data_IF_119011169819
#
_entry.id   IF_119011169819
#
_cell.length_a   1.000
_cell.length_b   1.000
_cell.length_c   1.000
_cell.angle_alpha   90.00
_cell.angle_beta   90.00
_cell.angle_gamma   90.00
#
_symmetry.space_group_name_H-M   'P 1'
#
loop_
_entity.id
_entity.type
_entity.pdbx_description
1 polymer ?
#
# COMPACT_ATOMS: atom_id res chain seq x y z
N UNK A 1 -13.65 54.39 24.03
CA UNK A 1 -12.61 54.93 23.73
C UNK A 1 -11.16 54.34 23.88
N UNK A 2 -11.90 52.53 23.95
CA UNK A 2 -10.94 51.53 24.01
C UNK A 2 -10.60 50.97 22.59
N UNK A 3 -11.45 50.88 21.57
CA UNK A 3 -11.90 50.37 20.56
C UNK A 3 -10.74 50.62 19.57
N UNK A 4 -10.22 51.77 19.17
CA UNK A 4 -8.96 52.14 18.25
C UNK A 4 -7.37 51.80 18.41
N UNK A 5 -7.41 51.69 19.78
CA UNK A 5 -5.90 51.13 19.66
C UNK A 5 -5.85 50.05 19.55
N UNK A 6 -6.37 48.64 19.59
CA UNK A 6 -6.39 47.54 19.30
C UNK A 6 -6.04 47.08 17.95
N UNK A 7 -7.04 48.00 16.91
CA UNK A 7 -6.40 48.09 15.56
C UNK A 7 -5.22 48.46 14.96
N UNK A 8 -4.51 49.39 15.71
CA UNK A 8 -3.35 50.04 15.44
C UNK A 8 -2.25 48.89 15.41
N UNK A 9 -2.02 48.06 16.36
CA UNK A 9 -0.93 47.26 16.36
C UNK A 9 -0.86 45.96 15.57
N UNK A 10 -1.46 46.03 14.94
CA UNK A 10 -1.76 45.10 13.85
C UNK A 10 -1.06 45.08 12.48
N UNK A 11 -0.47 46.31 12.10
CA UNK A 11 0.62 46.96 11.34
C UNK A 11 1.80 46.06 11.37
N UNK A 12 2.03 45.32 10.64
CA UNK A 12 3.10 44.70 9.88
C UNK A 12 4.15 44.21 11.39
N UNK A 13 4.07 42.90 11.30
CA UNK A 13 4.83 41.92 11.67
C UNK A 13 6.15 42.41 10.53
N UNK A 14 7.48 42.44 10.84
CA UNK A 14 8.39 42.53 10.09
C UNK A 14 8.35 40.95 9.28
N UNK A 15 8.37 41.00 8.11
CA UNK A 15 8.36 39.37 7.09
C UNK A 15 9.73 38.83 8.09
N UNK A 16 9.55 38.11 8.93
CA UNK A 16 10.42 37.34 9.86
C UNK A 16 11.38 37.05 8.50
N UNK A 17 12.69 37.14 8.09
CA UNK A 17 13.44 36.87 7.23
C UNK A 17 13.57 35.52 7.40
N UNK A 18 13.15 34.89 5.88
CA UNK A 18 12.98 33.02 5.85
C UNK A 18 14.33 33.05 6.17
N UNK A 19 14.12 32.19 6.94
CA UNK A 19 15.12 31.34 7.74
C UNK A 19 16.32 30.82 6.14
N UNK A 20 17.24 31.87 5.55
CA UNK A 20 18.12 30.73 4.71
C UNK A 20 18.58 29.82 4.76
N UNK A 21 18.62 29.10 3.71
CA UNK A 21 19.05 28.16 3.66
C UNK A 21 20.36 27.84 3.96
N UNK A 22 21.27 27.24 5.00
CA UNK A 22 22.94 27.66 5.09
C UNK A 22 23.57 26.94 3.98
N UNK A 23 24.79 27.50 3.71
CA UNK A 23 25.03 26.97 2.41
C UNK A 23 25.84 25.11 2.52
N UNK A 24 26.19 24.89 3.86
CA UNK A 24 27.21 23.85 4.69
C UNK A 24 26.14 22.48 4.20
N UNK A 25 24.56 22.78 4.58
CA UNK A 25 23.46 22.47 4.23
C UNK A 25 22.70 22.01 3.11
N UNK A 26 22.95 23.11 2.03
CA UNK A 26 22.45 22.69 0.91
C UNK A 26 23.66 22.42 0.04
N UNK A 27 24.44 22.29 0.04
CA UNK A 27 26.26 21.52 -0.15
C UNK A 27 25.57 19.94 -0.18
N UNK A 28 25.20 19.78 0.92
CA UNK A 28 25.01 17.83 0.77
C UNK A 28 23.86 17.52 0.26
N UNK A 29 23.04 18.39 -1.06
CA UNK A 29 21.36 17.89 -1.43
C UNK A 29 22.20 17.84 -3.23
N UNK A 30 22.57 16.25 -3.10
CA UNK A 30 23.07 15.99 -3.95
C UNK A 30 21.85 15.73 -5.65
N UNK A 31 21.26 14.68 -5.23
CA UNK A 31 20.10 14.10 -5.95
C UNK A 31 18.85 13.89 -5.41
N UNK A 32 18.20 14.91 -4.82
CA UNK A 32 17.30 14.91 -3.95
C UNK A 32 16.79 16.34 -3.94
N UNK A 33 16.99 16.80 -4.64
CA UNK A 33 16.49 18.58 -4.08
C UNK A 33 15.06 18.49 -4.13
N UNK A 34 14.35 19.31 -3.05
CA UNK A 34 13.09 19.37 -3.08
C UNK A 34 12.77 20.36 -3.73
N UNK A 35 11.64 20.58 -4.63
CA UNK A 35 11.23 21.19 -5.40
C UNK A 35 9.51 21.55 -5.53
N UNK A 36 9.23 22.13 -5.78
CA UNK A 36 7.33 22.55 -5.99
C UNK A 36 7.42 21.97 -7.45
N UNK A 37 6.36 21.25 -7.42
CA UNK A 37 5.62 20.67 -8.95
C UNK A 37 5.43 21.86 -9.58
N UNK A 38 5.84 21.79 -10.50
CA UNK A 38 5.96 22.82 -12.07
C UNK A 38 4.23 21.93 -13.10
N UNK A 39 4.51 20.86 -12.97
CA UNK A 39 4.15 20.49 -13.84
C UNK A 39 4.45 19.23 -14.57
N UNK A 40 3.65 18.44 -14.99
CA UNK A 40 4.47 17.18 -16.20
C UNK A 40 4.60 17.97 -17.38
N UNK A 41 6.42 17.64 -17.50
CA UNK A 41 7.18 18.10 -18.69
C UNK A 41 5.98 17.58 -19.97
N UNK A 42 6.25 18.99 -21.32
CA UNK A 42 5.92 18.91 -21.86
C UNK A 42 6.87 18.42 -23.24
N UNK A 43 6.50 17.76 -24.43
CA UNK A 43 7.98 17.67 -25.72
C UNK A 43 8.28 19.01 -25.82
N UNK A 44 9.43 18.75 -25.79
CA UNK A 44 10.33 20.45 -26.45
C UNK A 44 10.84 21.70 -24.81
N UNK A 45 9.64 21.51 -23.82
CA UNK A 45 10.47 22.65 -22.32
C UNK A 45 11.23 21.59 -21.35
N UNK A 46 12.53 22.43 -21.11
CA UNK A 46 12.71 21.88 -19.83
C UNK A 46 12.18 21.16 -18.99
N UNK A 47 12.00 19.76 -18.77
CA UNK A 47 11.66 19.48 -17.56
C UNK A 47 12.31 19.68 -16.46
N UNK A 48 11.40 18.91 -14.94
CA UNK A 48 12.53 18.63 -13.67
C UNK A 48 13.74 18.39 -13.60
N UNK A 49 14.55 18.44 -13.50
CA UNK A 49 15.72 17.80 -13.74
C UNK A 49 16.00 16.23 -12.57
N UNK A 50 16.70 15.15 -13.37
CA UNK A 50 16.68 14.18 -12.44
C UNK A 50 16.59 14.27 -11.09
N UNK A 51 17.73 15.27 -10.28
CA UNK A 51 18.12 15.51 -9.00
C UNK A 51 16.66 15.72 -8.43
N UNK A 52 15.92 16.52 -9.13
CA UNK A 52 14.63 16.94 -8.28
C UNK A 52 13.58 16.35 -8.14
N UNK A 53 13.39 16.40 -6.58
CA UNK A 53 12.64 15.37 -6.45
C UNK A 53 10.94 16.36 -5.43
N UNK A 54 9.68 15.94 -5.92
CA UNK A 54 8.86 16.49 -5.53
C UNK A 54 7.83 15.74 -4.59
N UNK A 55 7.00 16.49 -3.65
CA UNK A 55 6.37 15.98 -2.78
C UNK A 55 4.82 16.36 -2.80
N UNK A 56 4.11 15.14 -2.84
CA UNK A 56 2.31 15.32 -2.99
C UNK A 56 1.83 14.85 -1.49
N UNK A 57 1.10 15.63 -1.15
CA UNK A 57 -0.14 14.88 0.00
C UNK A 57 -0.71 14.02 -1.07
N UNK A 58 -1.14 12.88 -0.03
CA UNK A 58 -2.40 11.88 -0.77
C UNK A 58 -3.42 12.52 -1.50
N UNK A 59 -4.09 13.16 -0.94
CA UNK A 59 -4.81 13.88 -1.81
C UNK A 59 -4.30 14.53 -3.04
N UNK A 60 -3.25 15.33 -2.80
CA UNK A 60 -3.18 15.45 -4.04
C UNK A 60 -2.63 14.76 -5.16
N UNK A 61 -1.45 13.52 -4.96
CA UNK A 61 -1.42 12.58 -5.35
C UNK A 61 -2.38 11.96 -6.05
N UNK A 62 -3.70 11.39 -5.27
CA UNK A 62 -5.18 10.83 -5.91
C UNK A 62 -5.71 12.08 -6.99
N UNK A 63 -5.72 12.85 -6.83
CA UNK A 63 -5.73 13.88 -7.94
C UNK A 63 -5.29 14.05 -9.19
N UNK A 64 -3.53 13.63 -9.33
CA UNK A 64 -2.89 13.62 -10.58
C UNK A 64 -3.29 12.73 -11.00
N UNK A 65 -3.21 11.20 -10.21
CA UNK A 65 -3.75 10.20 -10.54
C UNK A 65 -5.09 10.27 -11.60
N UNK A 66 -6.18 10.47 -10.71
CA UNK A 66 -7.45 10.68 -11.56
C UNK A 66 -7.23 11.99 -13.13
N UNK A 67 -6.60 12.77 -12.82
CA UNK A 67 -6.63 13.90 -13.93
C UNK A 67 -5.50 13.53 -15.18
N UNK A 68 -4.18 12.99 -14.81
CA UNK A 68 -3.20 13.05 -15.21
C UNK A 68 -2.40 11.49 -15.39
N UNK A 69 -2.88 10.26 -14.98
CA UNK A 69 -2.50 9.05 -14.61
C UNK A 69 -1.38 8.86 -15.48
N UNK A 70 -1.26 8.85 -16.66
CA UNK A 70 -0.20 8.38 -17.43
C UNK A 70 1.02 9.52 -17.16
N UNK A 71 0.89 10.44 -17.44
CA UNK A 71 1.30 12.03 -17.07
C UNK A 71 2.01 11.33 -16.07
N UNK A 72 1.43 11.09 -14.72
CA UNK A 72 2.43 10.89 -13.56
C UNK A 72 3.34 9.59 -13.54
N UNK A 73 3.04 8.30 -14.27
CA UNK A 73 3.49 7.17 -15.16
C UNK A 73 4.78 7.50 -15.10
N UNK A 74 5.00 8.42 -16.51
CA UNK A 74 5.94 9.02 -17.66
C UNK A 74 6.81 9.81 -16.57
N UNK A 75 6.28 10.79 -15.52
CA UNK A 75 6.92 11.58 -14.62
C UNK A 75 8.06 10.55 -13.87
N UNK A 76 7.62 9.91 -13.38
CA UNK A 76 7.83 9.16 -12.10
C UNK A 76 8.75 7.89 -12.67
N UNK A 77 8.99 7.90 -14.36
CA UNK A 77 10.00 6.37 -14.99
C UNK A 77 11.74 7.18 -14.75
N UNK A 78 11.80 8.83 -14.65
CA UNK A 78 13.41 9.43 -14.39
C UNK A 78 12.78 10.37 -12.99
N UNK A 79 11.92 10.48 -12.68
CA UNK A 79 11.61 11.43 -11.32
C UNK A 79 11.68 10.82 -10.35
N UNK A 80 11.86 11.00 -9.00
CA UNK A 80 11.57 10.55 -7.66
C UNK A 80 10.01 11.26 -7.31
N UNK A 81 8.80 10.69 -7.10
CA UNK A 81 8.17 11.29 -6.32
C UNK A 81 7.62 10.92 -4.70
N UNK A 82 7.60 11.81 -4.03
CA UNK A 82 7.30 11.51 -2.35
C UNK A 82 6.05 11.73 -2.04
N UNK A 83 5.08 10.58 -1.71
CA UNK A 83 3.49 11.13 -1.18
C UNK A 83 3.80 10.64 0.38
N UNK A 84 3.38 11.71 0.89
CA UNK A 84 2.50 11.82 2.37
C UNK A 84 1.13 11.61 2.99
N UNK A 85 0.96 11.20 4.17
CA UNK A 85 -0.54 11.33 4.61
C UNK A 85 -0.93 12.53 4.43
N UNK A 86 -2.35 12.16 3.85
CA UNK A 86 -2.85 13.42 4.53
C UNK A 86 -2.67 14.14 6.16
N UNK A 87 -2.95 15.96 5.79
CA UNK A 87 -3.05 16.41 7.14
C UNK A 87 -4.01 16.16 8.50
N UNK A 88 -5.08 15.61 7.91
CA UNK A 88 -6.15 15.28 8.59
C UNK A 88 -5.87 14.26 9.43
N UNK A 89 -5.11 13.09 9.16
CA UNK A 89 -4.53 11.91 9.92
C UNK A 89 -3.77 12.03 10.91
N UNK A 90 -4.07 12.41 11.44
CA UNK A 90 -3.65 12.84 12.84
C UNK A 90 -3.60 12.11 14.22
N UNK A 91 -4.43 11.15 13.92
CA UNK A 91 -4.17 9.22 14.62
C UNK A 91 -3.10 9.01 14.02
N UNK A 92 -2.37 9.37 12.96
CA UNK A 92 -1.66 8.79 12.31
C UNK A 92 -1.72 7.37 11.52
N UNK A 93 -3.44 7.63 11.13
CA UNK A 93 -3.69 6.73 10.31
C UNK A 93 -3.01 6.36 8.88
N UNK A 94 -3.14 5.31 7.86
CA UNK A 94 -2.54 5.12 7.02
C UNK A 94 -3.39 4.85 5.73
N UNK A 95 -2.89 5.56 4.16
CA UNK A 95 -3.41 5.08 2.96
C UNK A 95 -2.86 4.36 1.91
N UNK A 96 -3.90 3.56 1.37
CA UNK A 96 -3.61 1.92 0.37
C UNK A 96 -2.06 3.10 -0.42
N UNK A 97 -1.22 1.98 0.10
CA UNK A 97 -0.07 2.61 -0.67
C UNK A 97 -0.04 1.99 -2.09
N UNK A 98 -0.69 1.19 -2.53
CA UNK A 98 -0.98 0.29 -4.19
C UNK A 98 -1.40 1.17 -4.44
N UNK A 99 -2.65 2.34 -4.55
CA UNK A 99 -2.61 3.15 -5.49
C UNK A 99 -1.58 4.21 -6.14
N UNK A 100 -0.84 4.48 -4.97
CA UNK A 100 0.38 5.69 -5.30
C UNK A 100 1.72 4.50 -5.97
N UNK A 101 2.07 3.25 -5.60
CA UNK A 101 2.38 2.28 -6.37
C UNK A 101 2.04 2.08 -8.19
N UNK A 102 0.57 2.43 -8.40
CA UNK A 102 0.08 1.92 -9.56
C UNK A 102 0.21 3.24 -10.78
N UNK A 103 0.64 4.43 -10.18
CA UNK A 103 0.83 5.65 -10.67
C UNK A 103 2.85 5.56 -10.82
N UNK A 104 3.17 4.67 -10.32
CA UNK A 104 4.78 4.16 -10.21
C UNK A 104 5.59 5.06 -9.30
N UNK A 105 5.26 6.01 -8.63
CA UNK A 105 5.42 6.82 -7.30
C UNK A 105 6.04 5.78 -6.33
N UNK A 106 7.33 6.25 -5.79
CA UNK A 106 8.17 5.25 -5.53
C UNK A 106 8.59 5.57 -3.85
N UNK A 107 8.02 6.83 -3.78
CA UNK A 107 8.79 7.12 -1.81
C UNK A 107 7.24 7.03 -1.39
N UNK A 108 6.64 6.33 -1.24
CA UNK A 108 5.61 6.46 -0.54
C UNK A 108 5.67 6.24 0.93
N UNK A 109 5.48 7.43 1.66
CA UNK A 109 5.23 7.67 2.75
C UNK A 109 4.39 6.73 3.39
N UNK A 110 4.91 6.04 4.60
CA UNK A 110 3.67 6.09 5.92
C UNK A 110 3.87 5.92 6.73
N UNK A 111 2.75 6.02 8.24
CA UNK A 111 3.03 5.86 9.66
C UNK A 111 3.79 4.29 9.77
N UNK A 112 5.00 3.97 10.11
CA UNK A 112 5.10 2.99 10.03
C UNK A 112 5.04 2.13 11.95
N UNK A 113 4.45 3.03 12.50
CA UNK A 113 4.32 3.23 13.87
C UNK A 113 2.59 2.65 13.91
N UNK A 114 1.68 2.67 12.94
CA UNK A 114 0.77 2.52 12.91
C UNK A 114 -0.01 1.08 12.09
N UNK A 115 0.05 -0.29 13.03
CA UNK A 115 -1.09 -1.35 12.64
C UNK A 115 -1.81 -1.09 11.51
N UNK A 116 -1.95 -2.15 10.75
CA UNK A 116 -3.17 -2.13 9.49
C UNK A 116 -2.89 -2.34 8.52
N UNK A 117 -4.52 -2.57 7.34
CA UNK A 117 -3.73 -3.54 6.09
C UNK A 117 -3.14 -2.54 5.63
N UNK A 118 -3.19 -1.47 4.99
CA UNK A 118 -2.46 -0.79 4.98
C UNK A 118 -0.77 -0.67 4.59
N UNK A 119 -0.23 -0.98 6.21
CA UNK A 119 1.59 -1.41 6.95
C UNK A 119 1.47 -2.86 6.08
N UNK A 120 0.19 -3.57 6.29
CA UNK A 120 0.62 -4.85 6.18
C UNK A 120 0.59 -5.62 4.43
N UNK A 121 0.13 -4.28 3.66
CA UNK A 121 0.30 -4.63 2.49
C UNK A 121 1.57 -3.86 1.45
N UNK A 122 2.10 -2.89 2.60
CA UNK A 122 3.57 -2.37 2.65
C UNK A 122 4.60 -3.06 2.52
N UNK A 123 4.40 -3.90 3.94
CA UNK A 123 5.40 -5.07 4.50
C UNK A 123 5.67 -6.18 3.27
N UNK A 124 4.19 -6.59 3.37
CA UNK A 124 4.35 -7.80 2.09
C UNK A 124 4.97 -7.41 0.88
N UNK A 125 4.80 -6.14 0.68
CA UNK A 125 5.47 -5.87 -1.07
C UNK A 125 6.36 -5.68 -0.48
N UNK A 126 7.27 -5.13 0.83
CA UNK A 126 8.69 -5.14 0.84
C UNK A 126 9.58 -6.34 1.26
N UNK A 127 8.50 -7.51 1.68
CA UNK A 127 9.34 -8.90 1.79
C UNK A 127 9.90 -9.15 0.59
N UNK A 128 9.55 -8.50 -0.82
CA UNK A 128 10.13 -9.21 -1.91
C UNK A 128 11.34 -8.82 -1.96
N UNK A 129 12.37 -9.08 -3.01
CA UNK A 129 13.36 -8.66 -3.03
C UNK A 129 14.84 -8.73 -2.04
N UNK A 130 14.17 -9.62 -1.20
CA UNK A 130 15.08 -9.88 -0.18
C UNK A 130 14.81 -9.12 0.88
N UNK A 131 14.02 -8.15 1.07
CA UNK A 131 13.87 -7.23 1.55
C UNK A 131 14.98 -6.04 2.16
N UNK A 132 15.40 -5.42 1.09
CA UNK A 132 16.48 -4.91 0.80
C UNK A 132 15.57 -3.51 1.08
N UNK A 133 14.72 -3.36 0.76
CA UNK A 133 13.57 -1.70 1.19
C UNK A 133 13.66 -1.15 -0.65
N UNK A 134 14.16 -2.20 -1.67
CA UNK A 134 14.25 -1.72 -2.82
C UNK A 134 13.41 -2.68 -3.84
N UNK A 135 12.09 -2.82 -4.68
CA UNK A 135 11.57 -3.37 -5.64
C UNK A 135 11.61 -2.74 -6.80
N UNK A 136 12.10 -3.69 -7.54
CA UNK A 136 12.09 -2.97 -9.50
C UNK A 136 10.46 -3.09 -9.61
N UNK A 137 10.33 -1.79 -10.24
CA UNK A 137 8.85 -1.82 -10.72
C UNK A 137 8.93 -2.96 -12.22
N UNK A 138 7.77 -2.70 -12.12
CA UNK A 138 7.43 -3.15 -13.92
C UNK A 138 8.05 -2.31 -14.87
N UNK A 139 8.28 -3.15 -16.02
CA UNK A 139 8.79 -2.67 -17.35
C UNK A 139 8.01 -1.43 -18.05
N UNK A 140 6.77 -1.33 -17.93
CA UNK A 140 6.01 -0.90 -18.27
C UNK A 140 5.50 0.62 -17.74
N UNK A 141 6.18 0.90 -16.74
CA UNK A 141 6.20 1.27 -14.90
C UNK A 141 7.67 2.37 -15.10
N UNK A 142 9.06 1.77 -16.17
CA UNK A 142 9.93 2.64 -16.50
C UNK A 142 10.22 2.78 -17.89
N UNK A 143 9.46 2.63 -18.77
CA UNK A 143 9.16 2.71 -20.06
C UNK A 143 8.70 4.61 -20.11
N UNK A 144 9.46 5.66 -20.71
CA UNK A 144 9.11 7.21 -20.55
C UNK A 144 7.89 7.00 -21.61
N UNK A 145 7.93 6.27 -22.34
CA UNK A 145 7.08 5.86 -23.74
C UNK A 145 5.46 5.66 -23.22
N UNK A 146 6.00 4.38 -21.80
CA UNK A 146 4.26 4.27 -21.69
C UNK A 146 3.15 4.84 -21.93
N UNK A 147 2.02 4.10 -22.31
CA UNK A 147 0.64 4.67 -21.95
C UNK A 147 -0.30 4.31 -21.48
N UNK A 148 0.36 3.36 -20.45
CA UNK A 148 0.05 3.06 -18.99
C UNK A 148 -1.08 3.85 -18.50
N UNK A 149 -2.19 3.23 -18.08
CA UNK A 149 -2.73 4.27 -16.87
C UNK A 149 -3.77 3.32 -16.13
N UNK A 150 -3.49 3.13 -14.58
CA UNK A 150 -4.20 2.38 -14.19
C UNK A 150 -5.92 2.29 -13.60
N UNK A 151 -6.09 4.01 -14.17
CA UNK A 151 -7.38 3.95 -14.16
C UNK A 151 -8.48 4.02 -15.33
N UNK A 152 -7.56 3.85 -16.35
CA UNK A 152 -7.88 3.86 -18.01
C UNK A 152 -7.55 2.76 -18.24
N UNK A 153 -7.56 1.34 -18.07
CA UNK A 153 -6.44 0.41 -18.46
C UNK A 153 -7.35 0.28 -19.93
N UNK A 154 -6.09 0.56 -20.77
CA UNK A 154 -6.27 -0.28 -22.58
C UNK A 154 -5.62 -1.46 -22.78
N UNK A 155 -5.43 -1.87 -23.97
CA UNK A 155 -4.76 -2.97 -24.21
C UNK A 155 -3.16 -2.63 -23.93
N UNK A 156 -2.37 -3.37 -23.67
CA UNK A 156 -0.66 -3.28 -23.05
C UNK A 156 0.02 -4.24 -22.57
N UNK A 157 1.35 -4.38 -22.76
CA UNK A 157 2.14 -5.16 -22.24
C UNK A 157 1.61 -5.57 -20.33
N UNK A 158 1.23 -4.55 -19.47
CA UNK A 158 0.47 -4.72 -18.45
C UNK A 158 -0.70 -5.62 -18.40
N UNK A 159 -1.37 -5.70 -19.51
CA UNK A 159 -2.84 -6.53 -19.92
C UNK A 159 -2.35 -8.11 -20.29
N UNK A 160 -1.85 -8.47 -18.39
CA UNK A 160 -1.35 -9.84 -18.66
C UNK A 160 -2.63 -11.09 -17.75
N UNK A 161 -4.19 -10.65 -18.34
CA UNK A 161 -5.11 -11.76 -17.66
C UNK A 161 -4.64 -12.83 -16.87
N UNK A 162 -4.69 -13.32 -15.42
CA UNK A 162 -4.53 -14.33 -15.33
C UNK A 162 -5.77 -14.85 -14.01
N UNK A 163 -5.52 -16.30 -14.13
CA UNK A 163 -6.79 -16.69 -13.18
C UNK A 163 -6.08 -17.90 -11.94
N UNK A 164 -6.34 -16.50 -11.01
CA UNK A 164 -6.15 -17.07 -9.75
C UNK A 164 -6.99 -18.12 -8.88
N UNK A 165 -6.74 -19.04 -8.52
CA UNK A 165 -7.38 -20.33 -7.90
C UNK A 165 -6.80 -20.26 -6.45
N UNK A 166 -7.46 -20.09 -5.04
CA UNK A 166 -7.28 -20.08 -3.83
C UNK A 166 -8.31 -20.82 -3.18
N UNK A 167 -7.85 -22.04 -2.67
CA UNK A 167 -8.42 -23.11 -1.74
C UNK A 167 -7.58 -23.04 -0.37
N UNK A 168 -8.71 -22.44 0.25
CA UNK A 168 -8.09 -22.23 1.98
C UNK A 168 -8.61 -23.33 2.92
N UNK A 169 -7.81 -24.76 2.96
CA UNK A 169 -8.29 -25.62 3.61
C UNK A 169 -8.57 -26.14 4.86
N UNK A 170 -7.31 -25.11 5.32
CA UNK A 170 -7.40 -25.20 6.61
C UNK A 170 -6.63 -23.95 7.43
N UNK A 171 -6.45 -24.12 8.83
CA UNK A 171 -5.59 -23.36 9.91
C UNK A 171 -4.74 -24.29 10.73
N UNK A 172 -4.03 -23.79 11.23
CA UNK A 172 -3.00 -24.42 12.50
C UNK A 172 -2.86 -23.76 13.02
N UNK A 173 -2.77 -23.98 14.44
CA UNK A 173 -2.39 -22.93 15.42
C UNK A 173 -2.55 -21.69 15.37
N UNK A 174 -4.36 -21.21 15.61
CA UNK A 174 -4.38 -19.72 15.34
C UNK A 174 -4.39 -19.18 16.74
N UNK A 175 -3.82 -18.21 16.89
CA UNK A 175 -3.27 -17.80 18.45
C UNK A 175 -4.89 -17.07 18.85
N UNK A 176 -5.11 -17.19 20.33
CA UNK A 176 -6.35 -16.54 20.81
C UNK A 176 -5.76 -15.11 21.06
N UNK A 177 -6.19 -13.91 20.21
CA UNK A 177 -5.56 -12.47 20.58
C UNK A 177 -6.47 -12.06 21.57
N UNK A 178 -7.41 -12.45 21.92
CA UNK A 178 -8.14 -11.69 23.18
C UNK A 178 -8.24 -12.86 24.53
N UNK A 179 -6.96 -12.52 25.34
CA UNK A 179 -6.86 -13.37 26.37
C UNK A 179 -8.14 -13.00 27.43
N UNK A 180 -8.53 -12.01 27.02
CA UNK A 180 -9.45 -11.86 28.41
C UNK A 180 -10.71 -12.13 28.30
N UNK A 181 -11.81 -12.82 27.14
CA UNK A 181 -12.26 -13.66 26.73
C UNK A 181 -11.86 -15.15 26.79
N UNK A 182 -12.95 -15.87 27.71
CA UNK A 182 -13.04 -16.99 28.13
C UNK A 182 -13.02 -18.12 27.29
N UNK A 183 -13.61 -17.68 25.47
CA UNK A 183 -14.30 -18.16 24.86
C UNK A 183 -13.11 -18.97 23.91
N UNK A 184 -12.86 -19.75 22.71
CA UNK A 184 -11.99 -20.23 21.86
C UNK A 184 -12.76 -19.74 20.82
N UNK A 185 -11.46 -19.29 20.05
CA UNK A 185 -11.39 -18.69 18.61
C UNK A 185 -12.56 -19.20 17.55
N UNK A 186 -13.63 -18.29 17.05
CA UNK A 186 -14.33 -18.57 16.12
C UNK A 186 -13.91 -18.13 14.73
N UNK A 187 -12.69 -19.01 13.66
CA UNK A 187 -12.15 -18.39 13.11
C UNK A 187 -12.94 -18.20 11.53
N UNK A 188 -12.55 -16.80 11.00
CA UNK A 188 -12.81 -17.07 9.41
C UNK A 188 -11.66 -16.80 8.67
N UNK A 189 -11.55 -16.57 7.40
CA UNK A 189 -10.69 -16.32 6.53
C UNK A 189 -10.80 -15.73 5.53
N UNK A 190 -10.55 -14.00 5.11
CA UNK A 190 -10.62 -13.50 3.93
C UNK A 190 -9.49 -13.78 3.41
N UNK A 191 -9.74 -13.61 1.78
CA UNK A 191 -8.72 -13.75 0.85
C UNK A 191 -9.02 -12.44 -0.10
N UNK A 192 -8.24 -10.95 -0.14
CA UNK A 192 -7.73 -10.01 -1.10
C UNK A 192 -6.98 -10.07 -1.74
N UNK A 193 -7.31 -9.12 -3.13
CA UNK A 193 -6.60 -9.19 -3.63
C UNK A 193 -6.38 -7.40 -3.84
N UNK A 194 -5.42 -7.29 -3.92
CA UNK A 194 -4.84 -5.21 -3.95
C UNK A 194 -4.36 -5.13 -5.25
N UNK A 195 -4.16 -4.25 -6.03
CA UNK A 195 -3.38 -3.77 -7.20
C UNK A 195 -4.12 -2.65 -7.86
N UNK A 196 -4.30 -3.03 -9.16
CA UNK A 196 -5.33 -1.76 -10.23
C UNK A 196 -6.53 -1.87 -9.48
N UNK A 197 -7.55 -0.82 -9.83
CA UNK A 197 -8.91 -1.29 -8.95
C UNK A 197 -9.67 -2.01 -9.89
N UNK A 198 -9.45 -2.01 -10.76
CA UNK A 198 -10.14 -3.79 -11.65
C UNK A 198 -9.78 -4.76 -11.12
N UNK A 199 -8.91 -5.21 -10.53
CA UNK A 199 -8.51 -6.78 -9.69
C UNK A 199 -8.82 -6.38 -8.25
N UNK A 200 -8.87 -5.48 -7.52
CA UNK A 200 -9.62 -5.76 -6.58
C UNK A 200 -10.64 -6.18 -6.19
N UNK A 201 -10.49 -7.42 -5.55
CA UNK A 201 -11.67 -8.16 -4.78
C UNK A 201 -11.23 -8.76 -3.44
N UNK A 202 -12.45 -8.96 -2.46
CA UNK A 202 -12.23 -9.73 -1.59
C UNK A 202 -13.56 -10.65 -1.14
N UNK A 203 -12.98 -11.69 -1.28
CA UNK A 203 -13.87 -13.16 -0.76
C UNK A 203 -13.46 -13.74 0.80
N UNK A 204 -14.75 -14.36 1.53
CA UNK A 204 -14.22 -14.99 2.50
C UNK A 204 -14.64 -16.61 3.09
N UNK A 205 -14.03 -17.06 3.67
CA UNK A 205 -14.99 -18.53 4.29
C UNK A 205 -16.25 -17.84 4.84
N UNK A 206 -16.88 -19.28 5.45
CA UNK A 206 -17.47 -19.12 6.79
C UNK A 206 -16.97 -19.14 7.59
N UNK A 207 -16.90 -19.35 8.80
CA UNK A 207 -17.07 -19.25 10.23
C UNK A 207 -17.09 -20.50 10.62
N UNK A 208 -15.66 -20.97 11.61
CA UNK A 208 -15.72 -22.56 12.12
C UNK A 208 -15.91 -22.17 13.37
N UNK A 209 -16.89 -22.51 14.78
CA UNK A 209 -16.81 -22.29 15.71
C UNK A 209 -16.12 -23.10 16.81
N UNK A 210 -15.66 -22.42 17.43
CA UNK A 210 -14.55 -22.62 18.61
C UNK A 210 -13.37 -23.92 18.18
N UNK A 211 -12.54 -23.55 17.13
CA UNK A 211 -11.62 -23.85 16.66
C UNK A 211 -10.57 -23.49 16.29
N UNK A 212 -9.23 -22.54 17.12
CA UNK A 212 -8.37 -22.06 16.77
C UNK A 212 -7.14 -23.09 16.69
N UNK A 213 -6.97 -24.39 16.69
CA UNK A 213 -6.40 -25.41 16.93
C UNK A 213 -5.55 -25.92 15.44
N UNK A 214 -7.25 -26.27 15.17
CA UNK A 214 -6.95 -27.59 13.02
C UNK A 214 -8.10 -26.85 12.31
N UNK A 215 -8.89 -25.79 12.34
CA UNK A 215 -9.65 -25.06 11.78
C UNK A 215 -9.74 -25.59 9.94
N UNK A 216 -11.20 -26.05 9.37
CA UNK A 216 -11.12 -27.06 8.40
C UNK A 216 -12.33 -26.28 7.58
N UNK A 217 -12.34 -25.82 6.53
CA UNK A 217 -12.95 -24.83 5.45
C UNK A 217 -13.19 -25.18 4.34
N UNK A 218 -12.08 -25.71 3.36
CA UNK A 218 -11.84 -26.34 2.13
C UNK A 218 -12.69 -25.79 1.31
N UNK A 219 -12.59 -24.28 1.38
CA UNK A 219 -13.42 -23.59 0.59
C UNK A 219 -12.45 -23.26 -0.49
N UNK A 220 -12.70 -22.65 -2.05
CA UNK A 220 -12.03 -22.74 -2.95
C UNK A 220 -12.68 -20.94 -3.36
N UNK A 221 -11.64 -20.07 -4.04
CA UNK A 221 -12.00 -18.77 -4.27
C UNK A 221 -11.04 -18.84 -5.67
N UNK A 222 -11.79 -17.91 -6.68
CA UNK A 222 -11.46 -17.79 -7.91
C UNK A 222 -11.36 -16.13 -8.28
N UNK A 223 -10.58 -15.73 -8.69
CA UNK A 223 -9.68 -13.85 -8.50
C UNK A 223 -9.90 -14.05 -10.20
N UNK A 224 -9.65 -12.80 -10.97
CA UNK A 224 -9.42 -13.00 -11.85
C UNK A 224 -8.78 -11.43 -11.71
N UNK A 225 -7.01 -11.64 -12.22
CA UNK A 225 -6.20 -10.24 -11.96
C UNK A 225 -5.56 -10.08 -13.56
N UNK A 226 -6.21 -8.79 -14.06
CA UNK A 226 -5.64 -8.24 -15.40
C UNK A 226 -4.72 -8.06 -15.21
N UNK A 227 -4.05 -6.95 -14.54
CA UNK A 227 -2.83 -6.44 -14.04
C UNK A 227 -1.98 -7.03 -13.14
N UNK A 228 -1.34 -8.53 -13.18
CA UNK A 228 -0.74 -9.24 -12.32
C UNK A 228 0.48 -8.84 -11.56
N UNK A 229 1.33 -8.14 -12.15
CA UNK A 229 3.16 -7.71 -12.21
C UNK A 229 2.28 -5.90 -11.09
N UNK A 230 1.25 -6.05 -11.03
CA UNK A 230 0.89 -5.09 -9.78
C UNK A 230 0.00 -5.43 -8.14
N UNK A 231 -0.46 -6.83 -8.78
CA UNK A 231 -1.46 -7.03 -7.74
C UNK A 231 -0.54 -7.63 -6.79
N UNK A 232 -0.93 -7.82 -5.56
CA UNK A 232 -0.65 -8.62 -4.19
C UNK A 232 -1.69 -9.62 -3.54
N UNK A 233 -2.07 -10.63 -3.18
CA UNK A 233 -2.83 -11.15 -2.56
C UNK A 233 -2.64 -11.45 -0.54
N UNK A 234 -3.58 -10.97 -0.22
CA UNK A 234 -3.62 -10.98 1.56
C UNK A 234 -4.52 -11.62 1.66
N UNK A 235 -3.90 -12.64 2.96
CA UNK A 235 -4.99 -13.32 3.58
C UNK A 235 -4.86 -12.72 4.95
N UNK A 236 -5.90 -12.75 5.65
CA UNK A 236 -6.36 -12.21 7.07
C UNK A 236 -7.43 -13.45 7.48
N UNK A 237 -6.87 -13.62 8.82
CA UNK A 237 -7.95 -14.07 9.65
C UNK A 237 -8.35 -13.70 10.65
N UNK A 238 -9.83 -13.80 11.19
CA UNK A 238 -10.43 -12.80 12.12
C UNK A 238 -11.29 -14.09 13.23
N UNK A 239 -10.96 -13.33 14.36
CA UNK A 239 -11.84 -14.41 15.44
C UNK A 239 -13.34 -13.39 15.41
N UNK A 240 -14.86 -14.43 14.79
CA UNK A 240 -15.75 -13.69 14.60
C UNK A 240 -16.30 -13.82 15.86
N UNK A 241 -16.84 -12.54 15.85
CA UNK A 241 -17.70 -12.08 17.11
C UNK A 241 -19.34 -11.39 16.43
N UNK A 242 -20.32 -12.37 17.18
CA UNK A 242 -21.70 -11.71 17.00
C UNK A 242 -22.50 -10.49 17.27
N UNK A 243 -21.24 -9.98 18.55
CA UNK A 243 -21.88 -8.49 19.59
C UNK A 243 -20.56 -7.85 19.20
N UNK A 244 -19.68 -7.53 19.05
CA UNK A 244 -18.42 -6.80 18.32
C UNK A 244 -17.74 -6.95 17.35
N UNK A 245 -16.92 -5.97 16.97
CA UNK A 245 -16.00 -6.27 15.88
C UNK A 245 -15.23 -7.07 16.00
N UNK A 246 -14.85 -8.28 14.66
CA UNK A 246 -13.91 -9.08 14.94
C UNK A 246 -12.63 -8.87 15.26
N UNK A 247 -11.89 -9.85 16.22
CA UNK A 247 -11.03 -9.66 16.58
C UNK A 247 -9.87 -9.92 15.80
N UNK A 248 -8.73 -9.59 15.12
CA UNK A 248 -7.91 -9.66 14.27
C UNK A 248 -6.62 -10.73 14.74
N UNK A 249 -6.49 -11.77 14.39
CA UNK A 249 -5.36 -12.83 14.37
C UNK A 249 -4.61 -13.07 13.99
N UNK A 250 -4.59 -12.63 12.68
CA UNK A 250 -3.22 -12.63 11.83
C UNK A 250 -3.04 -12.52 10.57
N UNK A 251 -2.17 -12.10 9.57
CA UNK A 251 -2.24 -11.80 8.45
C UNK A 251 -1.14 -12.65 7.38
N UNK A 252 -0.89 -12.03 5.98
CA UNK A 252 0.10 -12.46 5.07
C UNK A 252 -0.53 -11.84 4.22
N UNK A 253 0.66 -11.02 3.50
CA UNK A 253 0.61 -10.22 2.23
C UNK A 253 1.61 -10.77 1.51
N UNK A 254 1.45 -11.16 -0.25
CA UNK A 254 2.21 -11.68 -0.76
C UNK A 254 2.19 -11.21 -2.21
N UNK A 255 3.24 -10.27 -3.18
CA UNK A 255 3.42 -10.25 -3.92
C UNK A 255 2.62 -11.48 -5.10
N UNK A 256 2.15 -10.88 -6.15
CA UNK A 256 1.58 -12.26 -7.15
C UNK A 256 2.78 -13.00 -7.50
N UNK A 257 3.66 -12.42 -8.16
CA UNK A 257 4.70 -12.87 -8.59
C UNK A 257 5.57 -13.64 -7.75
N UNK A 258 5.74 -13.64 -6.53
CA UNK A 258 6.61 -14.53 -5.41
C UNK A 258 5.18 -15.65 -4.96
N UNK A 259 3.76 -15.35 -5.38
CA UNK A 259 3.05 -16.54 -5.08
C UNK A 259 3.12 -17.90 -5.53
N UNK A 260 3.67 -18.77 -4.61
CA UNK A 260 4.07 -19.64 -4.96
C UNK A 260 2.56 -20.73 -4.98
N UNK A 261 2.77 -21.67 -6.55
CA UNK A 261 1.93 -22.59 -6.64
C UNK A 261 2.24 -23.66 -5.86
N UNK A 262 0.92 -24.91 -5.81
CA UNK A 262 0.45 -26.09 -5.51
C UNK A 262 0.06 -25.63 -3.53
N UNK A 263 0.76 -26.99 -3.16
CA UNK A 263 0.04 -27.03 -1.74
C UNK A 263 1.32 -25.89 -1.07
N UNK A 264 0.75 -25.30 0.10
CA UNK A 264 1.37 -24.07 0.80
C UNK A 264 0.77 -23.97 2.23
N UNK A 265 1.95 -23.67 2.72
CA UNK A 265 1.54 -23.26 4.17
C UNK A 265 1.65 -21.35 4.17
N UNK A 266 0.66 -20.74 4.49
CA UNK A 266 0.61 -18.88 4.76
C UNK A 266 0.89 -18.94 6.35
N UNK A 267 2.20 -18.64 6.47
CA UNK A 267 2.71 -18.22 7.40
C UNK A 267 2.01 -16.91 7.89
N UNK A 268 1.49 -16.88 9.34
CA UNK A 268 0.76 -15.60 9.67
C UNK A 268 1.56 -14.61 10.72
N UNK A 269 1.61 -13.45 10.56
CA UNK A 269 2.14 -12.72 10.63
C UNK A 269 0.78 -12.03 11.86
N UNK A 270 1.50 -10.83 13.48
CA UNK A 270 0.29 -10.02 14.04
C UNK A 270 0.33 -8.84 13.44
N UNK A 271 -0.38 -7.86 14.51
CA UNK A 271 -0.83 -6.66 13.49
C UNK A 271 0.41 -5.56 13.82
N UNK A 272 1.89 -6.26 14.10
CA UNK A 272 3.07 -5.36 14.40
C UNK A 272 3.65 -5.95 12.92
N UNK A 273 3.38 -7.32 12.27
CA UNK A 273 4.31 -7.67 11.62
C UNK A 273 5.24 -9.11 11.77
N UNK A 274 5.23 -9.58 13.76
CA UNK A 274 5.89 -9.97 14.01
C UNK A 274 5.12 -12.09 13.40
N UNK A 275 6.17 -12.37 13.34
CA UNK A 275 6.07 -14.24 13.03
C UNK A 275 5.41 -14.00 13.55
N UNK A 276 4.57 -15.31 13.86
CA UNK A 276 3.76 -16.23 14.57
C UNK A 276 4.52 -17.59 14.28
N UNK A 277 5.24 -18.14 15.50
CA UNK A 277 6.01 -19.36 14.99
C UNK A 277 5.31 -20.61 14.72
N UNK A 278 3.75 -20.80 14.91
CA UNK A 278 3.07 -21.87 14.19
C UNK A 278 2.14 -21.60 13.55
N UNK A 279 1.76 -20.40 13.67
CA UNK A 279 0.01 -20.05 13.21
C UNK A 279 0.28 -20.21 11.90
N UNK A 280 -0.72 -20.62 10.66
CA UNK A 280 -0.43 -21.05 9.23
C UNK A 280 -2.12 -21.63 8.67
N UNK A 281 -2.17 -21.02 8.07
CA UNK A 281 -2.80 -21.45 6.92
C UNK A 281 -2.68 -22.45 5.77
N UNK A 282 -3.16 -23.91 5.44
CA UNK A 282 -3.01 -24.45 4.71
C UNK A 282 -3.84 -24.45 3.58
N UNK A 283 -3.29 -23.78 2.56
CA UNK A 283 -3.87 -23.36 0.67
C UNK A 283 -3.24 -24.42 -0.47
N UNK A 284 -3.92 -24.36 -1.49
CA UNK A 284 -4.01 -24.95 -2.49
C UNK A 284 -3.81 -23.40 -3.68
N UNK A 285 -3.01 -23.33 -4.37
CA UNK A 285 -2.52 -21.90 -5.13
C UNK A 285 -2.75 -22.34 -6.83
N UNK A 286 -3.53 -21.89 -7.70
CA UNK A 286 -3.38 -22.40 -8.65
C UNK A 286 -3.06 -21.09 -9.50
N UNK A 287 -1.94 -20.56 -10.68
CA UNK A 287 -2.18 -19.45 -11.07
C UNK A 287 -1.94 -20.02 -12.60
N UNK A 288 -3.22 -19.61 -13.81
CA UNK A 288 -3.01 -19.88 -15.19
C UNK A 288 -3.11 -18.51 -15.76
#
# INVERSE_FOLDING_TARGET
>A
MEDEAVRSRVQRKPREDKLRLVKELSDMVIYCKSVHFGGFSSPGTPGQAFYEMVSFSENRALRLLQESGNSLVRHNVNHLSRIYPAGWRTDSSNYSPVEMWNGGCQIVALNFQTPGPEMDVYQGRFQDNGACGYVLKPAFLRDPNSTFNSRALTQGPWWTRKRLTVRVISGQQLPKVNKNKNSIVDPKVTVEIHGVGRDMASRQTAVVTNNGFNPWWDTEFEFEVVVPELALVRFVVEDYDTSSKNDFIGQSTIPLSSLKQGYRHVHLLSKNGDQHPSATLFVKVSLQ
#
